data_IF_371770445874
#
_entry.id   IF_371770445874
#
_cell.length_a   1.000
_cell.length_b   1.000
_cell.length_c   1.000
_cell.angle_alpha   90.00
_cell.angle_beta   90.00
_cell.angle_gamma   90.00
#
_symmetry.space_group_name_H-M   'P 1'
#
loop_
_entity.id
_entity.type
_entity.pdbx_description
1 polymer ?
#
# COMPACT_ATOMS: atom_id res chain seq x y z
N UNK A 1 -14.72 -12.90 5.55
CA UNK A 1 -13.36 -12.49 6.18
C UNK A 1 -12.43 -13.74 5.91
N UNK A 2 -11.47 -13.47 5.86
CA UNK A 2 -10.44 -15.00 5.46
C UNK A 2 -8.87 -14.41 5.95
N UNK A 3 -8.20 -15.54 6.47
CA UNK A 3 -6.85 -15.65 6.85
C UNK A 3 -5.41 -16.50 6.32
N UNK A 4 -4.67 -16.03 6.41
CA UNK A 4 -3.48 -16.68 5.83
C UNK A 4 -1.94 -16.59 7.15
N UNK A 5 -1.48 -17.55 7.32
CA UNK A 5 -0.29 -17.42 8.27
C UNK A 5 0.88 -16.96 8.18
N UNK A 6 1.65 -15.44 8.24
CA UNK A 6 3.18 -15.42 7.63
C UNK A 6 3.70 -15.42 8.48
N UNK A 7 3.90 -15.72 9.39
CA UNK A 7 5.03 -16.63 10.02
C UNK A 7 5.39 -17.61 10.71
N UNK A 8 6.52 -17.87 11.10
CA UNK A 8 6.24 -19.36 12.61
C UNK A 8 5.58 -19.69 13.62
N UNK A 9 5.42 -18.26 13.90
CA UNK A 9 5.03 -18.21 14.74
C UNK A 9 3.30 -18.26 15.05
N UNK A 10 2.82 -18.28 13.89
CA UNK A 10 1.31 -18.51 13.32
C UNK A 10 0.53 -16.76 13.19
N UNK A 11 1.50 -16.05 13.67
CA UNK A 11 0.56 -14.40 13.39
C UNK A 11 -0.20 -14.33 11.60
N UNK A 12 -1.15 -14.12 11.57
CA UNK A 12 -1.87 -14.14 10.86
C UNK A 12 -2.70 -12.82 10.17
N UNK A 13 -2.38 -12.41 8.70
CA UNK A 13 -2.48 -12.01 7.55
C UNK A 13 -3.86 -11.77 7.14
N UNK A 14 -4.98 -10.57 7.40
CA UNK A 14 -6.50 -11.06 7.05
C UNK A 14 -7.17 -9.86 5.81
N UNK A 15 -8.06 -10.00 5.53
CA UNK A 15 -8.95 -9.78 4.15
C UNK A 15 -9.95 -10.21 4.40
N UNK A 16 -11.23 -8.69 4.03
CA UNK A 16 -12.22 -9.06 3.41
C UNK A 16 -12.67 -9.73 1.99
N UNK A 17 -12.96 -10.16 1.59
CA UNK A 17 -13.22 -10.51 -0.11
C UNK A 17 -14.62 -10.39 -0.28
N UNK A 18 -15.10 -10.04 -2.15
CA UNK A 18 -16.16 -10.16 -2.59
C UNK A 18 -16.32 -11.08 -3.55
N UNK A 19 -16.77 -12.12 -3.78
CA UNK A 19 -16.65 -12.76 -5.04
C UNK A 19 -17.18 -12.37 -6.54
N UNK A 20 -16.33 -13.10 -7.71
CA UNK A 20 -16.55 -12.45 -8.99
C UNK A 20 -15.97 -13.12 -9.61
N UNK A 21 -15.61 -12.62 -10.90
CA UNK A 21 -15.00 -13.57 -12.56
C UNK A 21 -13.69 -13.22 -12.51
N UNK A 22 -12.76 -13.70 -12.82
CA UNK A 22 -11.87 -13.24 -13.59
C UNK A 22 -10.29 -12.85 -12.74
N UNK A 23 -9.70 -12.14 -13.40
CA UNK A 23 -8.28 -11.98 -12.52
C UNK A 23 -8.96 -11.33 -11.39
N UNK A 24 -8.33 -11.56 -9.93
CA UNK A 24 -8.59 -10.93 -8.50
C UNK A 24 -8.17 -9.15 -8.53
N UNK A 25 -8.93 -8.39 -7.83
CA UNK A 25 -8.55 -7.14 -7.75
C UNK A 25 -7.82 -7.16 -6.17
N UNK A 26 -6.98 -6.70 -5.77
CA UNK A 26 -6.45 -6.72 -4.42
C UNK A 26 -5.80 -5.15 -4.32
N UNK A 27 -6.61 -5.44 -3.48
CA UNK A 27 -6.52 -3.36 -2.52
C UNK A 27 -5.60 -3.32 -0.94
N UNK A 28 -4.15 -2.33 -1.46
CA UNK A 28 -3.38 -2.96 -0.66
C UNK A 28 -3.42 -1.28 0.16
N UNK A 29 -3.68 -1.08 1.22
CA UNK A 29 -3.63 0.26 1.93
C UNK A 29 -2.40 0.94 2.28
N UNK A 30 -2.17 2.36 2.49
CA UNK A 30 -1.13 3.03 2.84
C UNK A 30 -1.31 3.19 4.39
N UNK A 31 0.01 3.52 4.82
CA UNK A 31 0.86 3.82 6.51
C UNK A 31 -0.88 3.81 7.05
N UNK A 32 -1.08 3.33 8.10
CA UNK A 32 -2.33 3.93 9.54
C UNK A 32 -3.67 3.68 8.99
N UNK A 33 -3.56 3.07 7.16
CA UNK A 33 -4.70 2.91 6.63
C UNK A 33 -5.40 1.67 7.16
N UNK A 34 -6.92 1.65 5.97
CA UNK A 34 -7.76 0.06 6.25
C UNK A 34 -7.99 -0.59 4.54
N UNK A 35 -7.68 -1.73 4.24
CA UNK A 35 -8.59 -1.28 2.53
C UNK A 35 -9.59 -1.34 2.76
N UNK A 36 -10.56 -1.67 3.45
CA UNK A 36 -11.91 -1.41 3.16
C UNK A 36 -12.30 -0.41 3.38
N UNK A 37 -11.63 0.67 4.36
CA UNK A 37 -12.32 1.88 4.86
C UNK A 37 -11.79 2.64 3.10
N UNK A 38 -10.58 2.78 2.47
CA UNK A 38 -9.63 3.39 1.65
C UNK A 38 -10.72 3.08 0.01
N UNK A 39 -11.08 1.58 0.10
CA UNK A 39 -11.27 1.05 -1.36
C UNK A 39 -12.67 0.37 -1.53
N UNK A 40 -13.24 0.60 -0.50
CA UNK A 40 -15.10 -0.27 -0.88
C UNK A 40 -15.79 0.22 -2.08
N UNK A 41 -15.68 1.92 -1.63
CA UNK A 41 -16.62 2.26 -2.29
C UNK A 41 -15.69 2.55 -4.57
N UNK A 42 -14.26 1.99 -4.16
CA UNK A 42 -13.99 2.09 -5.98
C UNK A 42 -14.71 0.85 -6.10
N UNK A 43 -14.53 -0.22 -5.12
CA UNK A 43 -14.91 -1.96 -5.99
C UNK A 43 -16.65 -1.48 -6.05
N UNK A 44 -17.21 -0.88 -5.25
CA UNK A 44 -19.02 -1.03 -6.12
C UNK A 44 -18.71 -0.04 -7.28
N UNK A 45 -17.97 0.32 -7.88
CA UNK A 45 -17.93 1.25 -8.87
C UNK A 45 -18.20 -0.23 -10.29
N UNK A 46 -18.91 0.42 -11.61
CA UNK A 46 -19.39 -0.21 -12.41
C UNK A 46 -18.42 -0.81 -13.05
N UNK A 47 -17.07 0.00 -13.61
CA UNK A 47 -15.63 -0.79 -13.91
C UNK A 47 -15.33 -2.01 -13.30
N UNK A 48 -15.49 -2.20 -11.91
CA UNK A 48 -15.17 -3.46 -11.57
C UNK A 48 -16.46 -4.59 -10.87
N UNK A 49 -17.52 -4.01 -11.39
CA UNK A 49 -18.58 -5.16 -11.45
C UNK A 49 -18.25 -6.77 -11.71
N UNK A 50 -18.48 -7.16 -10.50
CA UNK A 50 -18.54 -8.66 -10.73
C UNK A 50 -17.20 -9.63 -10.82
N UNK A 51 -16.19 -8.59 -10.64
CA UNK A 51 -14.73 -9.03 -10.13
C UNK A 51 -14.51 -9.55 -9.19
N UNK A 52 -14.11 -10.05 -8.91
CA UNK A 52 -13.33 -10.70 -7.53
C UNK A 52 -13.11 -9.95 -6.98
N UNK A 53 -12.57 -9.21 -5.77
CA UNK A 53 -12.20 -7.95 -4.85
C UNK A 53 -11.42 -8.81 -3.52
N UNK A 54 -10.05 -8.30 -3.27
CA UNK A 54 -9.59 -8.66 -2.26
C UNK A 54 -9.82 -6.89 -1.19
N UNK A 55 -9.41 -7.24 0.10
CA UNK A 55 -9.26 -5.79 0.38
C UNK A 55 -8.29 -6.32 1.85
N UNK A 56 -6.95 -6.30 1.69
CA UNK A 56 -6.16 -6.91 2.34
C UNK A 56 -5.70 -6.37 3.42
N UNK A 57 -5.26 -6.25 4.56
CA UNK A 57 -5.07 -5.36 5.56
C UNK A 57 -3.74 -5.62 5.75
N UNK A 58 -2.45 -5.28 5.97
CA UNK A 58 -1.26 -5.36 5.88
C UNK A 58 -0.91 -5.81 7.97
N UNK A 59 0.26 -6.35 7.73
CA UNK A 59 0.43 -6.73 9.32
C UNK A 59 0.23 -5.53 10.39
N UNK A 60 0.30 -5.49 11.55
CA UNK A 60 -0.22 -4.35 12.48
C UNK A 60 -1.06 -3.32 12.01
N UNK A 61 -1.84 -3.63 11.21
CA UNK A 61 -2.69 -2.39 10.61
C UNK A 61 -4.45 -3.39 10.41
N UNK A 62 -5.36 -2.35 10.79
CA UNK A 62 -6.72 -2.90 10.76
C UNK A 62 -7.65 -4.46 11.16
N UNK A 63 -7.47 -5.41 10.71
CA UNK A 63 -7.90 -6.85 11.15
C UNK A 63 -6.77 -7.68 10.97
N UNK A 64 -5.71 -7.49 10.48
CA UNK A 64 -4.62 -8.38 10.72
C UNK A 64 -3.75 -8.50 12.27
N UNK A 65 -2.91 -9.25 12.03
CA UNK A 65 -2.01 -9.50 13.66
C UNK A 65 -0.95 -8.47 14.24
N UNK A 66 -0.97 -8.49 15.05
CA UNK A 66 0.12 -7.34 15.21
C UNK A 66 1.27 -7.88 16.22
N UNK A 67 2.18 -8.65 15.75
CA UNK A 67 3.24 -9.28 16.53
C UNK A 67 4.53 -8.64 16.82
N UNK A 68 4.94 -8.25 18.11
CA UNK A 68 5.84 -7.37 19.01
C UNK A 68 7.08 -7.40 17.81
N UNK A 69 7.27 -8.79 17.88
CA UNK A 69 8.94 -9.40 17.02
C UNK A 69 8.95 -9.08 15.45
N UNK A 70 7.66 -8.60 14.89
CA UNK A 70 7.83 -8.25 13.43
C UNK A 70 8.57 -7.30 12.97
N UNK A 71 9.25 -7.19 12.44
CA UNK A 71 10.36 -5.67 11.89
C UNK A 71 9.81 -5.22 11.20
N UNK A 72 8.63 -5.17 10.71
CA UNK A 72 7.54 -4.74 9.81
C UNK A 72 8.62 -3.39 9.13
N UNK A 73 9.17 -4.28 7.97
CA UNK A 73 9.91 -3.47 7.15
C UNK A 73 8.98 -3.84 5.34
N UNK A 74 8.90 -3.14 4.61
CA UNK A 74 8.25 -2.92 3.25
C UNK A 74 8.34 -4.77 2.56
N UNK A 75 9.77 -5.29 2.84
CA UNK A 75 9.84 -6.63 2.59
C UNK A 75 9.23 -7.55 2.97
N UNK A 76 8.85 -7.67 4.43
CA UNK A 76 8.15 -8.29 5.28
C UNK A 76 6.37 -8.51 5.57
N UNK A 77 5.77 -7.24 4.50
CA UNK A 77 5.02 -6.84 4.40
C UNK A 77 4.55 -7.44 2.97
N UNK A 78 5.21 -7.18 2.02
CA UNK A 78 5.28 -8.31 0.59
C UNK A 78 4.85 -9.62 0.82
N UNK A 79 6.24 -10.09 1.62
CA UNK A 79 6.14 -11.62 2.22
C UNK A 79 4.91 -11.97 2.59
N UNK A 80 4.24 -11.08 3.50
CA UNK A 80 2.82 -11.83 3.86
C UNK A 80 1.60 -11.43 3.15
N UNK A 81 1.27 -10.15 2.41
CA UNK A 81 0.84 -10.01 1.38
C UNK A 81 0.92 -11.39 0.65
N UNK A 82 2.02 -11.84 0.11
CA UNK A 82 2.44 -13.09 -0.72
C UNK A 82 1.66 -14.15 -0.06
N UNK A 83 1.71 -14.45 1.20
CA UNK A 83 1.24 -15.32 1.82
C UNK A 83 -0.66 -15.29 1.47
N UNK A 84 -0.80 -13.94 2.05
CA UNK A 84 -2.86 -13.90 1.56
C UNK A 84 -3.18 -14.36 0.32
N UNK A 85 -2.33 -13.99 -0.80
CA UNK A 85 -2.52 -14.05 -2.30
C UNK A 85 -2.42 -15.98 -2.59
N UNK A 86 -1.11 -16.62 -1.99
CA UNK A 86 -1.18 -17.93 -2.15
C UNK A 86 -2.51 -18.27 -1.43
N UNK A 87 -3.16 -18.16 -0.50
CA UNK A 87 -3.91 -18.48 0.46
C UNK A 87 -5.44 -18.40 0.19
N UNK A 88 -5.92 -16.76 -1.06
CA UNK A 88 -6.59 -16.66 -1.69
C UNK A 88 -6.83 -17.58 -3.09
N UNK A 89 -5.63 -18.23 -3.44
CA UNK A 89 -5.58 -18.73 -4.70
C UNK A 89 -5.11 -17.82 -6.15
N UNK A 90 -5.36 -16.15 -5.61
CA UNK A 90 -4.43 -15.54 -6.55
C UNK A 90 -3.23 -15.87 -7.64
N UNK A 91 -3.71 -15.84 -8.34
CA UNK A 91 -2.32 -15.20 -9.68
C UNK A 91 -3.19 -14.74 -10.71
N UNK A 92 -1.79 -13.70 -11.14
CA UNK A 92 -1.72 -13.20 -12.25
C UNK A 92 -2.69 -12.04 -12.05
N UNK A 93 -3.23 -11.61 -9.96
CA UNK A 93 -4.12 -10.68 -10.08
C UNK A 93 -3.58 -8.97 -10.31
N UNK A 94 -5.05 -7.80 -10.61
CA UNK A 94 -4.70 -6.64 -10.50
C UNK A 94 -4.27 -6.64 -8.83
N UNK A 95 -3.06 -5.76 -8.71
CA UNK A 95 -2.85 -5.71 -7.41
C UNK A 95 -2.46 -3.73 -7.33
N UNK A 96 -3.50 -3.47 -6.55
CA UNK A 96 -3.74 -1.91 -6.46
C UNK A 96 -3.18 -0.94 -5.09
N UNK A 97 -2.16 -0.78 -5.05
CA UNK A 97 -1.24 -0.29 -3.89
C UNK A 97 -1.35 0.97 -4.02
N UNK A 98 -1.51 2.01 -2.73
CA UNK A 98 -1.79 3.13 -2.00
C UNK A 98 -0.42 3.42 -1.43
N UNK A 99 0.59 4.68 -1.27
CA UNK A 99 1.12 4.68 -0.53
C UNK A 99 2.20 3.93 -0.25
N UNK A 100 2.43 3.82 0.98
CA UNK A 100 3.09 2.22 1.43
C UNK A 100 2.95 1.21 1.23
N UNK A 101 1.61 0.29 0.48
CA UNK A 101 1.16 -0.62 0.17
C UNK A 101 1.26 -0.53 -1.58
N UNK A 102 1.44 1.14 -2.02
CA UNK A 102 2.70 0.82 -3.43
C UNK A 102 3.83 0.13 -3.50
N UNK A 103 4.32 0.38 -2.42
CA UNK A 103 5.84 0.14 -2.21
C UNK A 103 5.98 -1.38 -2.24
N UNK A 104 5.29 -1.81 -1.07
CA UNK A 104 4.85 -2.99 -0.86
C UNK A 104 4.19 -4.05 -2.22
N UNK A 105 3.49 -3.78 -3.05
CA UNK A 105 2.95 -3.91 -3.94
C UNK A 105 3.89 -4.13 -4.88
N UNK A 106 4.77 -3.14 -5.00
CA UNK A 106 6.64 -3.13 -6.25
C UNK A 106 7.09 -4.25 -5.68
N UNK A 107 7.94 -4.35 -4.31
CA UNK A 107 8.24 -5.39 -3.77
C UNK A 107 7.65 -6.78 -4.26
N UNK A 108 6.36 -6.85 -3.96
CA UNK A 108 5.64 -8.41 -4.05
C UNK A 108 5.68 -8.43 -5.90
N UNK A 109 5.76 -7.48 -6.80
CA UNK A 109 5.59 -8.12 -8.43
C UNK A 109 6.72 -7.98 -8.87
N UNK A 110 8.50 -7.96 -7.78
CA UNK A 110 9.48 -8.15 -8.24
C UNK A 110 9.83 -9.77 -7.75
N UNK A 111 8.98 -9.92 -6.36
CA UNK A 111 9.75 -11.25 -5.65
C UNK A 111 9.07 -12.49 -6.33
N UNK A 112 7.68 -12.22 -6.58
CA UNK A 112 6.41 -12.60 -6.83
C UNK A 112 5.54 -12.47 -8.25
N UNK A 113 6.23 -11.83 -9.52
CA UNK A 113 5.61 -11.90 -10.20
C UNK A 113 4.84 -13.01 -10.93
N UNK A 114 4.70 -13.42 -10.51
CA UNK A 114 3.04 -15.35 -11.11
C UNK A 114 2.04 -14.74 -9.50
N UNK A 115 1.97 -13.74 -8.99
CA UNK A 115 0.97 -13.18 -8.93
C UNK A 115 0.43 -11.61 -9.26
N UNK A 116 1.24 -11.28 -9.87
CA UNK A 116 0.69 -9.72 -10.33
C UNK A 116 0.28 -10.02 -11.74
N UNK A 117 -0.45 -9.91 -12.31
CA UNK A 117 -1.14 -9.95 -13.93
C UNK A 117 -0.64 -7.76 -13.93
N UNK A 118 -1.13 -7.43 -13.44
CA UNK A 118 -0.81 -6.27 -13.23
C UNK A 118 -0.80 -5.16 -11.93
N UNK A 119 -0.42 -4.25 -12.20
CA UNK A 119 0.25 -3.43 -11.02
C UNK A 119 -0.13 -1.98 -11.28
N UNK A 120 -1.16 -1.34 -9.95
CA UNK A 120 -1.71 0.22 -10.17
C UNK A 120 -1.09 0.49 -8.73
N UNK A 121 -0.09 1.61 -9.01
CA UNK A 121 0.98 2.42 -8.04
C UNK A 121 0.35 3.57 -7.87
N UNK A 122 -0.39 3.90 -6.54
CA UNK A 122 -1.64 5.83 -6.25
C UNK A 122 -0.14 5.99 -5.19
N UNK A 123 0.66 6.72 -5.90
CA UNK A 123 1.14 7.78 -4.45
C UNK A 123 2.07 6.93 -4.07
N UNK A 124 2.61 5.77 -4.54
CA UNK A 124 3.55 5.13 -3.78
C UNK A 124 5.17 5.68 -3.93
N UNK A 125 5.64 5.33 -2.67
CA UNK A 125 6.89 5.62 -2.03
C UNK A 125 8.57 5.10 -3.47
N UNK A 126 8.79 5.51 -3.65
CA UNK A 126 9.87 5.00 -4.92
C UNK A 126 11.03 5.03 -4.52
N UNK A 127 11.68 6.38 -3.39
CA UNK A 127 12.93 6.87 -3.24
C UNK A 127 13.26 6.39 -1.64
N UNK A 128 14.15 6.60 -1.37
CA UNK A 128 14.67 6.35 -0.02
C UNK A 128 14.16 7.98 0.35
N UNK A 129 13.59 8.83 1.39
CA UNK A 129 13.46 9.84 1.50
C UNK A 129 14.68 10.71 2.44
N UNK A 130 15.31 11.83 1.62
CA UNK A 130 16.19 12.51 2.55
C UNK A 130 16.75 12.65 3.81
N UNK A 131 15.65 12.51 4.62
CA UNK A 131 15.67 12.56 6.19
C UNK A 131 14.46 12.33 6.47
N UNK A 132 14.07 11.51 7.75
CA UNK A 132 13.11 11.38 8.26
C UNK A 132 11.70 12.67 8.39
N UNK A 133 12.10 13.81 8.90
CA UNK A 133 11.16 14.70 8.56
C UNK A 133 10.29 15.12 6.88
N UNK A 134 11.41 14.33 5.79
CA UNK A 134 10.75 14.74 4.62
C UNK A 134 9.41 13.71 4.20
N UNK A 135 8.69 13.14 5.50
CA UNK A 135 7.99 11.96 5.38
C UNK A 135 6.22 12.96 5.90
N UNK A 136 5.50 12.82 5.14
CA UNK A 136 4.10 13.21 5.05
C UNK A 136 3.96 12.96 6.37
N UNK A 137 3.80 11.78 6.74
CA UNK A 137 3.01 11.68 8.41
C UNK A 137 4.37 12.08 9.92
N UNK A 138 5.59 12.00 9.60
CA UNK A 138 6.34 12.33 10.42
C UNK A 138 6.52 11.56 11.57
N UNK A 139 5.92 10.50 11.37
CA UNK A 139 6.37 9.54 12.11
C UNK A 139 7.94 8.74 12.59
N UNK A 140 8.04 8.59 11.44
CA UNK A 140 9.60 8.80 11.42
C UNK A 140 10.96 9.81 12.39
N UNK A 141 9.98 10.92 12.50
CA UNK A 141 11.32 11.67 13.12
C UNK A 141 10.77 11.33 14.65
N UNK A 142 10.42 10.36 15.34
CA UNK A 142 10.21 10.45 16.88
C UNK A 142 11.50 8.61 16.70
N UNK A 143 11.53 8.94 17.84
CA UNK A 143 12.30 7.22 18.06
C UNK A 143 11.06 6.25 18.37
N UNK A 144 11.17 4.73 18.50
CA UNK A 144 10.89 3.98 19.06
C UNK A 144 9.49 4.38 19.92
N UNK A 145 10.55 4.67 21.13
CA UNK A 145 9.89 4.51 22.37
C UNK A 145 8.98 5.85 22.72
N UNK A 146 9.63 7.31 22.00
CA UNK A 146 8.64 8.30 22.07
C UNK A 146 7.61 8.05 21.22
N UNK A 147 7.69 7.40 20.13
CA UNK A 147 6.32 7.48 19.08
C UNK A 147 5.24 6.62 20.01
N UNK A 148 5.90 5.43 20.45
CA UNK A 148 5.37 4.09 20.99
C UNK A 148 4.44 4.56 22.89
N UNK A 149 5.22 4.92 23.24
CA UNK A 149 5.19 5.04 24.54
C UNK A 149 5.06 6.61 25.54
N UNK A 150 6.00 7.60 24.63
CA UNK A 150 6.53 8.55 24.91
C UNK A 150 4.95 9.67 24.33
N UNK A 151 3.77 9.38 23.80
CA UNK A 151 2.84 9.97 23.42
C UNK A 151 3.06 10.64 22.54
N UNK A 152 3.48 10.06 21.11
CA UNK A 152 4.41 10.13 19.51
C UNK A 152 3.33 10.27 19.01
N UNK A 153 2.40 8.96 19.42
CA UNK A 153 1.12 8.16 18.50
C UNK A 153 -0.17 9.73 18.53
N UNK A 154 -0.57 9.94 19.99
CA UNK A 154 -1.51 10.56 20.19
C UNK A 154 -1.21 11.87 19.62
N UNK A 155 0.12 13.03 19.28
CA UNK A 155 0.27 13.84 18.57
C UNK A 155 0.03 13.72 17.13
N UNK A 156 0.80 12.12 16.60
CA UNK A 156 -0.17 12.37 15.30
C UNK A 156 -1.31 12.16 14.63
N UNK A 157 -2.00 11.36 15.81
CA UNK A 157 -3.77 11.51 15.87
C UNK A 157 -4.31 12.86 15.50
N UNK A 158 -3.70 13.98 16.42
CA UNK A 158 -4.65 15.03 16.62
C UNK A 158 -3.73 15.77 15.51
N UNK A 159 -2.68 15.60 14.55
CA UNK A 159 -2.28 16.61 13.27
C UNK A 159 -2.89 16.19 12.41
N UNK A 160 -3.27 14.93 12.15
CA UNK A 160 -3.63 14.28 10.64
C UNK A 160 -4.65 14.69 10.34
N UNK A 161 -5.83 14.65 9.37
CA UNK A 161 -6.92 15.00 8.95
C UNK A 161 -7.81 13.23 9.63
N UNK A 162 -9.34 13.42 9.79
CA UNK A 162 -9.80 12.94 10.13
C UNK A 162 -10.31 11.36 9.80
N UNK A 163 -10.15 11.21 8.51
CA UNK A 163 -10.54 9.85 7.86
C UNK A 163 -8.85 9.17 8.63
N UNK A 164 -7.74 9.54 7.99
CA UNK A 164 -6.60 8.85 8.58
C UNK A 164 -6.50 9.13 10.04
N UNK A 165 -6.91 10.05 10.86
CA UNK A 165 -6.63 9.27 12.21
C UNK A 165 -7.64 8.30 12.72
N UNK A 166 -8.79 8.60 12.16
CA UNK A 166 -10.03 6.94 12.56
C UNK A 166 -9.10 5.79 11.96
N UNK A 167 -8.93 5.56 10.91
CA UNK A 167 -8.44 4.22 10.61
C UNK A 167 -7.00 4.17 11.28
N UNK A 168 -6.16 5.14 11.30
CA UNK A 168 -4.58 4.89 12.31
C UNK A 168 -4.97 4.43 13.60
N UNK A 169 -6.15 4.59 14.22
CA UNK A 169 -6.01 3.86 15.52
C UNK A 169 -6.60 2.46 15.21
N UNK A 170 -6.83 2.09 14.34
CA UNK A 170 -6.89 0.62 13.88
C UNK A 170 -5.46 -0.22 13.57
N UNK A 171 -4.46 0.79 13.49
CA UNK A 171 -3.46 0.13 13.45
C UNK A 171 -2.50 0.52 15.23
N UNK A 172 -1.28 -0.45 14.88
CA UNK A 172 -0.33 -0.60 16.12
C UNK A 172 0.53 0.23 16.02
N UNK A 173 0.78 1.21 17.22
CA UNK A 173 1.85 1.99 17.13
C UNK A 173 3.30 1.78 16.64
N UNK A 174 3.89 0.65 17.28
CA UNK A 174 5.37 -0.22 16.76
C UNK A 174 5.21 -0.46 15.01
N UNK A 175 4.18 -1.25 14.95
CA UNK A 175 4.10 -1.02 13.45
C UNK A 175 3.96 -0.13 12.28
N UNK A 176 3.34 0.92 12.77
CA UNK A 176 3.43 2.61 12.38
C UNK A 176 4.64 2.98 12.50
N UNK A 177 5.23 2.90 13.30
CA UNK A 177 6.66 3.10 13.65
C UNK A 177 7.66 2.92 12.96
N UNK A 178 7.93 1.49 12.92
CA UNK A 178 8.65 0.83 11.78
C UNK A 178 8.37 0.86 10.25
N UNK A 179 7.32 0.53 10.24
CA UNK A 179 7.12 0.51 8.75
C UNK A 179 7.24 2.32 8.03
N UNK A 180 7.15 3.17 9.39
CA UNK A 180 7.36 4.64 8.69
C UNK A 180 9.28 4.68 8.51
N UNK A 181 10.06 4.44 9.47
CA UNK A 181 11.26 4.79 9.69
C UNK A 181 12.23 3.75 8.15
N UNK A 182 11.62 2.81 7.53
CA UNK A 182 11.78 1.55 6.71
C UNK A 182 11.64 2.45 5.51
N UNK A 183 10.50 3.08 4.99
CA UNK A 183 9.73 3.85 4.11
C UNK A 183 10.75 4.77 3.93
N UNK A 184 11.34 5.60 5.06
CA UNK A 184 12.30 6.89 4.90
C UNK A 184 13.65 5.79 4.44
N UNK A 185 14.12 5.31 4.87
CA UNK A 185 15.24 4.10 5.04
C UNK A 185 15.31 3.70 3.11
N UNK A 186 14.11 2.82 2.65
CA UNK A 186 13.93 2.48 1.70
C UNK A 186 14.18 0.97 1.46
N UNK A 187 14.28 0.48 0.61
CA UNK A 187 14.40 -1.19 0.07
C UNK A 187 16.22 -0.71 -0.60
N UNK A 188 16.48 -1.95 -0.55
CA UNK A 188 17.88 -2.15 -1.65
C UNK A 188 17.68 -4.05 -2.31
N UNK A 189 16.90 -4.32 -3.82
CA UNK A 189 17.19 -2.72 -4.52
C UNK A 189 16.07 -1.44 -4.71
N UNK A 190 16.18 -0.32 -4.56
CA UNK A 190 15.54 0.53 -4.17
C UNK A 190 13.88 0.45 -5.48
N UNK A 191 12.79 0.96 -4.67
CA UNK A 191 11.63 0.32 -5.23
C UNK A 191 11.64 0.75 -6.61
N UNK A 192 11.62 2.28 -7.00
CA UNK A 192 12.11 2.78 -8.66
C UNK A 192 12.60 1.93 -9.59
N UNK A 193 13.91 1.19 -8.94
CA UNK A 193 14.86 0.50 -10.00
C UNK A 193 13.69 -1.02 -10.46
N UNK A 194 13.28 -1.49 -8.79
CA UNK A 194 11.71 -2.58 -8.95
C UNK A 194 11.07 -2.76 -9.70
N UNK A 195 10.25 -1.51 -10.07
CA UNK A 195 9.65 -0.95 -10.48
C UNK A 195 9.74 -0.68 -12.46
N UNK A 196 10.87 -0.18 -12.35
CA UNK A 196 11.39 0.02 -13.58
C UNK A 196 11.75 -1.40 -14.33
N UNK A 197 12.19 -2.52 -14.08
CA UNK A 197 12.81 -3.42 -13.98
C UNK A 197 11.88 -5.01 -14.05
N UNK A 198 10.22 -4.54 -13.98
CA UNK A 198 9.00 -5.32 -13.47
C UNK A 198 8.94 -5.36 -15.11
N UNK A 199 8.18 -7.12 -15.37
CA UNK A 199 7.88 -7.17 -16.55
C UNK A 199 6.68 -7.35 -16.91
N UNK A 200 5.55 -6.87 -15.86
CA UNK A 200 4.33 -6.56 -16.05
C UNK A 200 3.93 -5.72 -16.26
N UNK A 201 2.16 -5.17 -16.38
CA UNK A 201 1.54 -4.37 -17.10
C UNK A 201 1.39 -3.56 -15.87
N UNK A 202 2.52 -1.77 -15.97
CA UNK A 202 1.96 -1.36 -14.65
C UNK A 202 2.03 0.43 -14.81
N UNK A 203 1.00 0.97 -14.02
CA UNK A 203 0.73 1.86 -13.49
C UNK A 203 0.99 2.81 -12.74
N UNK A 204 1.61 3.68 -12.74
CA UNK A 204 1.88 4.78 -11.17
C UNK A 204 0.86 6.07 -11.73
N UNK A 205 0.14 6.23 -10.93
CA UNK A 205 -1.39 7.19 -10.02
C UNK A 205 -0.45 8.31 -9.56
N UNK A 206 -0.17 9.49 -10.30
CA UNK A 206 0.07 10.58 -9.57
C UNK A 206 -1.08 11.22 -8.75
N UNK A 207 -1.42 12.17 -7.87
CA UNK A 207 -2.29 13.35 -7.74
C UNK A 207 -1.80 15.16 -8.21
N UNK A 208 -2.19 15.49 -9.00
CA UNK A 208 -1.75 16.73 -9.46
C UNK A 208 -1.48 17.65 -8.43
N UNK A 209 -2.06 17.75 -7.44
CA UNK A 209 -2.05 18.37 -6.49
C UNK A 209 -0.67 18.33 -5.38
N UNK A 210 0.17 16.77 -5.59
CA UNK A 210 1.40 16.24 -4.99
C UNK A 210 2.73 17.22 -5.49
N UNK A 211 2.31 17.52 -6.56
CA UNK A 211 3.51 18.32 -7.18
C UNK A 211 4.35 17.17 -8.25
N UNK A 212 5.36 17.59 -8.63
CA UNK A 212 5.85 16.57 -9.84
C UNK A 212 6.38 15.26 -9.31
N UNK A 213 6.14 14.50 -9.94
CA UNK A 213 6.94 12.79 -9.57
C UNK A 213 8.77 12.90 -9.95
N UNK A 214 9.44 13.20 -8.93
CA UNK A 214 10.68 13.09 -9.46
C UNK A 214 11.13 11.51 -10.98
N UNK A 215 11.71 11.99 -11.99
CA UNK A 215 12.36 11.16 -12.67
C UNK A 215 10.81 9.96 -13.32
N UNK A 216 9.89 10.52 -13.37
CA UNK A 216 8.56 10.91 -14.41
C UNK A 216 8.83 10.29 -16.20
N UNK A 217 10.07 10.93 -16.26
CA UNK A 217 10.35 10.84 -17.93
C UNK A 217 10.65 9.61 -17.72
N UNK A 218 11.93 8.99 -16.74
CA UNK A 218 12.85 7.59 -16.73
C UNK A 218 11.65 6.38 -16.81
N UNK A 219 10.56 6.92 -15.65
CA UNK A 219 9.93 5.41 -15.47
C UNK A 219 8.76 5.36 -16.68
N UNK A 220 8.31 6.48 -17.69
CA UNK A 220 7.63 6.15 -18.96
C UNK A 220 8.34 5.36 -19.89
N UNK A 221 9.89 6.04 -19.78
CA UNK A 221 11.04 5.42 -21.16
C UNK A 221 10.75 3.65 -20.63
N UNK A 222 10.93 3.28 -18.94
CA UNK A 222 10.97 1.64 -19.17
C UNK A 222 9.41 1.47 -19.29
N UNK A 223 8.34 1.47 -19.85
CA UNK A 223 7.17 1.71 -20.07
C UNK A 223 5.86 1.44 -18.94
N UNK A 224 6.23 2.12 -18.14
CA UNK A 224 5.54 2.10 -16.68
C UNK A 224 4.49 4.17 -17.41
N UNK A 225 3.16 3.34 -16.86
CA UNK A 225 2.17 4.21 -17.70
C UNK A 225 2.35 5.47 -16.36
N UNK A 226 2.48 6.76 -16.65
CA UNK A 226 2.47 7.13 -15.35
C UNK A 226 1.39 8.41 -15.85
N UNK A 227 0.13 8.24 -15.09
CA UNK A 227 -1.04 8.80 -15.19
C UNK A 227 -1.05 10.28 -13.99
N UNK A 228 -1.18 11.27 -14.35
CA UNK A 228 -1.44 12.40 -13.50
C UNK A 228 -2.86 12.63 -13.28
N UNK A 229 -3.61 12.73 -12.32
CA UNK A 229 -4.97 12.97 -11.99
C UNK A 229 -4.94 14.42 -11.45
N UNK A 230 -5.47 15.33 -12.49
CA UNK A 230 -5.80 16.95 -12.09
C UNK A 230 -6.30 17.19 -10.89
N UNK A 231 -6.17 18.09 -10.15
CA UNK A 231 -7.36 18.34 -8.82
C UNK A 231 -6.99 17.16 -7.89
N UNK A 232 -6.75 15.98 -7.76
CA UNK A 232 -6.33 14.93 -7.05
C UNK A 232 -4.98 14.96 -5.76
N UNK A 233 -5.23 14.83 -4.88
CA UNK A 233 -3.94 14.95 -3.91
C UNK A 233 -3.39 13.53 -3.29
N UNK A 234 -3.20 13.26 -2.58
CA UNK A 234 -2.35 12.02 -1.90
C UNK A 234 -3.10 10.79 -2.34
N UNK A 235 -4.50 11.43 -2.11
CA UNK A 235 -5.69 10.19 -2.05
C UNK A 235 -6.70 10.22 -2.58
N UNK A 236 -5.95 9.93 -4.21
CA UNK A 236 -6.92 9.61 -5.63
C UNK A 236 -7.80 8.82 -5.54
N UNK A 237 -8.38 7.69 -4.99
CA UNK A 237 -9.09 6.89 -4.65
C UNK A 237 -10.52 8.08 -4.04
N UNK A 238 -10.74 9.27 -3.37
CA UNK A 238 -11.29 9.73 -2.74
C UNK A 238 -11.41 11.38 -3.47
N UNK A 239 -10.38 11.83 -3.92
CA UNK A 239 -10.28 13.24 -5.10
C UNK A 239 -11.17 12.80 -6.41
N UNK A 240 -10.53 11.71 -6.72
CA UNK A 240 -11.23 11.31 -8.09
C UNK A 240 -11.19 10.02 -8.41
N UNK A 241 -12.38 9.36 -7.68
CA UNK A 241 -12.70 7.74 -7.61
C UNK A 241 -13.06 7.42 -9.20
N UNK A 242 -13.11 8.23 -10.27
CA UNK A 242 -13.53 7.81 -11.50
C UNK A 242 -12.19 7.34 -12.25
N UNK A 243 -10.74 8.37 -11.99
CA UNK A 243 -9.62 7.95 -12.81
C UNK A 243 -9.27 6.66 -11.85
N UNK A 244 -9.08 6.75 -10.82
CA UNK A 244 -8.76 5.70 -10.00
C UNK A 244 -9.36 4.32 -10.71
N UNK A 245 -10.51 3.99 -10.39
CA UNK A 245 -11.00 3.01 -10.48
C UNK A 245 -11.02 2.51 -12.23
N UNK A 246 -10.75 3.00 -12.95
CA UNK A 246 -10.14 3.64 -14.54
C UNK A 246 -9.29 2.37 -14.67
N UNK A 247 -7.90 3.21 -13.83
CA UNK A 247 -6.63 3.03 -13.68
C UNK A 247 -6.50 1.28 -13.33
N UNK A 248 -7.34 1.23 -12.07
CA UNK A 248 -7.76 -0.33 -11.69
C UNK A 248 -8.00 -1.24 -12.74
N UNK A 249 -9.67 -1.14 -13.52
CA UNK A 249 -10.23 -1.97 -14.07
C UNK A 249 -8.96 -1.89 -15.97
N UNK A 250 -8.27 -1.51 -16.09
CA UNK A 250 -7.03 -1.46 -16.92
C UNK A 250 -7.70 -1.65 -18.42
#
# INVERSE_FOLDING_TARGET
>A
MREARFDERGSVIRWTEAAGEGPAVVFVHGLGSASTVYHAHIAARTELAGRQVLFVDLPGHGISDRPDDFAYRIEDHADALAAALDAAGVRGGVIAGHSMGGAVAIVLAHRRPDLVGRLVVTEGNLDPLPAPTASSSGIASYTEEEFVRGGGFARVLERVGPTWAATMRLADPLALHRSAVHLVQGTDPVMREMLIRSSVPRVYLQGGLSGKLPGAEGLREAGVDVVNVPGAGHNVMFDDPDAFAAAVAG
#
